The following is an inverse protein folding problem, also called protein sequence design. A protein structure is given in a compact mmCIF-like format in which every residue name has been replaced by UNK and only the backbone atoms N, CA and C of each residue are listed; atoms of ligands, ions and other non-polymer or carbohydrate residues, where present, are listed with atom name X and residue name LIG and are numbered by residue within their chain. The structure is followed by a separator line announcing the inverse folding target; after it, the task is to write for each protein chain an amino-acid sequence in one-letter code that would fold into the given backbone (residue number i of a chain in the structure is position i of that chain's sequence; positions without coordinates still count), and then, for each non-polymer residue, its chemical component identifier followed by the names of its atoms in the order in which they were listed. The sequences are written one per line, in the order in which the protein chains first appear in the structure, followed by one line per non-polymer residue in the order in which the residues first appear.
data_IF_142518890107
#
_entry.id   IF_142518890107
#
_cell.length_a   1.000
_cell.length_b   1.000
_cell.length_c   1.000
_cell.angle_alpha   90.00
_cell.angle_beta   90.00
_cell.angle_gamma   90.00
#
_symmetry.space_group_name_H-M   'P 1'
#
loop_
_entity.id
_entity.type
_entity.pdbx_description
1 polymer ?
#
# COMPACT_ATOMS: atom_id res chain seq x y z
N UNK A 1 -16.46 17.71 0.03
CA UNK A 1 -15.81 17.46 -1.03
C UNK A 1 -15.05 16.27 -0.98
N UNK A 2 -15.73 15.04 -1.45
CA UNK A 2 -15.04 13.66 -1.83
C UNK A 2 -14.41 14.26 -3.05
N UNK A 3 -13.16 13.56 -2.84
CA UNK A 3 -12.38 14.06 -3.98
C UNK A 3 -12.66 12.81 -5.12
N UNK A 4 -12.20 13.74 -6.61
CA UNK A 4 -13.03 12.80 -7.40
C UNK A 4 -11.98 11.27 -7.36
N UNK A 5 -12.50 10.28 -7.55
CA UNK A 5 -12.07 9.08 -7.61
C UNK A 5 -10.80 8.90 -9.25
N UNK A 6 -11.16 9.89 -10.13
CA UNK A 6 -10.21 10.18 -11.10
C UNK A 6 -9.03 11.05 -9.89
N UNK A 7 -9.35 11.79 -9.75
CA UNK A 7 -8.38 12.83 -8.85
C UNK A 7 -7.12 12.07 -8.57
N UNK A 8 -7.56 11.35 -7.76
CA UNK A 8 -6.79 10.04 -6.64
C UNK A 8 -6.10 9.02 -7.67
N UNK A 9 -7.08 8.11 -8.39
CA UNK A 9 -6.36 7.71 -9.71
C UNK A 9 -5.17 8.69 -10.65
N UNK A 10 -5.04 9.61 -10.39
CA UNK A 10 -4.42 11.11 -11.28
C UNK A 10 -3.00 10.79 -10.37
N UNK A 11 -3.54 11.12 -8.69
CA UNK A 11 -2.14 11.42 -7.71
C UNK A 11 -1.94 10.35 -7.22
N UNK A 12 -2.20 9.30 -7.36
CA UNK A 12 -1.79 8.10 -6.75
C UNK A 12 -1.35 7.37 -7.69
N UNK A 13 -1.58 7.47 -9.24
CA UNK A 13 -0.87 6.35 -10.07
C UNK A 13 -1.40 5.33 -10.57
N UNK A 14 -2.67 4.60 -9.52
CA UNK A 14 -3.38 3.10 -9.59
C UNK A 14 -4.14 3.24 -10.60
N UNK A 15 -4.11 1.73 -11.03
CA UNK A 15 -5.47 1.60 -11.46
C UNK A 15 -7.12 1.60 -10.96
N UNK A 16 -7.88 1.52 -11.09
CA UNK A 16 -9.41 1.27 -10.14
C UNK A 16 -9.29 0.16 -9.89
N UNK A 17 -8.99 -0.89 -10.41
CA UNK A 17 -8.88 -2.04 -10.12
C UNK A 17 -8.08 -2.56 -9.18
N UNK A 18 -6.12 -1.60 -8.91
CA UNK A 18 -5.70 -2.34 -7.45
C UNK A 18 -6.47 -1.21 -6.21
N UNK A 19 -7.44 -0.23 -6.63
CA UNK A 19 -8.26 0.07 -5.10
C UNK A 19 -8.85 -0.40 -4.64
N UNK A 20 -9.89 -1.08 -6.04
CA UNK A 20 -10.96 -2.32 -5.19
C UNK A 20 -10.24 -3.72 -5.05
N UNK A 21 -9.17 -3.86 -5.23
CA UNK A 21 -8.25 -5.51 -4.79
C UNK A 21 -7.43 -4.61 -3.52
N UNK A 22 -7.42 -3.34 -3.25
CA UNK A 22 -6.65 -3.34 -1.41
C UNK A 22 -8.21 -3.24 -0.46
N UNK A 23 -8.97 -2.81 -1.47
CA UNK A 23 -10.52 -2.75 -0.05
C UNK A 23 -10.88 -3.92 -0.22
N UNK A 24 -11.01 -4.89 -1.10
CA UNK A 24 -11.19 -6.27 -0.93
C UNK A 24 -9.80 -6.70 0.31
N UNK A 25 -9.06 -6.56 -0.13
CA UNK A 25 -7.74 -7.14 1.06
C UNK A 25 -8.41 -6.57 2.59
N UNK A 26 -8.17 -5.61 2.67
CA UNK A 26 -8.69 -4.30 3.68
C UNK A 26 -10.13 -5.11 4.44
N UNK A 27 -10.98 -5.14 3.90
CA UNK A 27 -12.18 -5.91 4.33
C UNK A 27 -11.65 -7.29 4.74
N UNK A 28 -11.21 -8.34 3.55
CA UNK A 28 -10.53 -9.44 4.23
C UNK A 28 -9.57 -9.55 5.63
N UNK A 29 -8.88 -9.31 5.94
CA UNK A 29 -8.12 -8.51 6.99
C UNK A 29 -9.09 -8.17 8.11
N UNK A 30 -9.89 -7.02 8.07
CA UNK A 30 -11.12 -6.61 9.45
C UNK A 30 -11.67 -7.89 9.53
N UNK A 31 -12.00 -9.19 8.49
CA UNK A 31 -12.91 -9.96 9.12
C UNK A 31 -11.98 -11.01 9.87
N UNK A 32 -10.78 -10.97 9.42
CA UNK A 32 -9.48 -12.01 9.93
C UNK A 32 -8.92 -11.27 11.55
N UNK A 33 -9.22 -10.13 11.55
CA UNK A 33 -8.79 -9.53 12.61
C UNK A 33 -9.65 -9.50 13.69
N UNK A 34 -11.03 -9.19 13.41
CA UNK A 34 -11.95 -9.79 14.69
C UNK A 34 -11.72 -11.17 14.99
N UNK A 35 -11.84 -12.22 14.34
CA UNK A 35 -12.14 -13.64 14.50
C UNK A 35 -10.62 -14.16 15.46
N UNK A 36 -9.56 -13.12 15.07
CA UNK A 36 -8.37 -13.29 16.04
C UNK A 36 -8.70 -12.45 17.68
N UNK A 37 -9.29 -11.64 17.49
CA UNK A 37 -9.82 -10.86 19.04
C UNK A 37 -10.81 -11.27 19.57
N UNK A 38 -11.48 -12.63 18.67
CA UNK A 38 -12.93 -13.11 19.76
C UNK A 38 -11.89 -14.69 20.27
N UNK A 39 -10.92 -14.64 20.14
CA UNK A 39 -9.52 -15.50 20.29
C UNK A 39 -10.35 -17.48 19.77
N UNK A 40 -11.01 -17.06 18.81
CA UNK A 40 -11.85 -18.48 18.12
C UNK A 40 -10.54 -19.15 17.52
N UNK A 41 -9.61 -18.86 17.18
CA UNK A 41 -8.35 -19.23 16.45
C UNK A 41 -7.78 -19.11 17.25
N UNK A 42 -6.26 -19.48 17.84
CA UNK A 42 -4.90 -19.21 17.48
C UNK A 42 -3.68 -19.08 16.11
N UNK A 43 -4.50 -18.27 15.51
CA UNK A 43 -3.95 -17.80 14.26
C UNK A 43 -2.39 -16.85 14.55
N UNK A 44 -1.47 -17.20 13.98
CA UNK A 44 -0.70 -16.56 14.07
C UNK A 44 -0.79 -14.92 13.28
N UNK A 45 0.41 -14.29 13.77
CA UNK A 45 -0.27 -11.95 13.46
C UNK A 45 0.30 -12.64 11.84
N UNK A 46 1.32 -13.12 11.34
CA UNK A 46 1.58 -13.60 10.05
C UNK A 46 0.35 -13.83 9.50
N UNK A 47 -0.54 -14.62 9.29
CA UNK A 47 -2.13 -15.29 8.57
C UNK A 47 -3.21 -14.39 8.33
N UNK A 48 -2.83 -13.51 9.45
CA UNK A 48 -3.73 -12.32 9.20
C UNK A 48 -3.42 -11.16 8.34
N UNK A 49 -2.31 -10.66 8.55
CA UNK A 49 -1.27 -10.26 7.33
C UNK A 49 -1.62 -10.71 5.88
N UNK A 50 -1.86 -11.68 5.57
CA UNK A 50 -0.93 -12.52 4.40
C UNK A 50 -2.42 -11.77 3.37
N UNK A 51 -3.84 -11.55 3.65
CA UNK A 51 -4.70 -10.87 2.29
C UNK A 51 -3.71 -9.54 1.75
N UNK A 52 -3.08 -8.80 2.84
CA UNK A 52 -2.73 -7.36 3.09
C UNK A 52 -1.18 -7.82 1.77
N UNK A 53 -0.57 -8.41 2.03
CA UNK A 53 0.88 -9.06 1.41
C UNK A 53 0.34 -9.08 -0.18
N UNK A 54 -0.92 -9.82 -0.36
CA UNK A 54 -1.14 -10.63 -1.40
C UNK A 54 -1.62 -9.44 -2.16
N UNK A 55 -2.58 -8.43 -1.10
CA UNK A 55 -2.64 -7.76 -2.55
C UNK A 55 -1.62 -6.50 -3.07
N UNK A 56 -0.90 -6.12 -2.29
CA UNK A 56 0.61 -5.26 -2.33
C UNK A 56 1.47 -6.00 -3.75
N UNK A 57 1.47 -7.25 -3.15
CA UNK A 57 2.33 -8.19 -4.56
C UNK A 57 1.36 -7.87 -5.76
N UNK A 58 0.81 -8.02 -5.40
CA UNK A 58 -0.08 -8.35 -7.14
C UNK A 58 -0.82 -6.62 -7.44
N UNK A 59 -0.69 -5.79 -6.54
CA UNK A 59 -0.29 -4.01 -7.31
C UNK A 59 0.72 -4.36 -8.00
N UNK A 60 2.09 -4.59 -7.13
CA UNK A 60 3.33 -4.19 -7.61
C UNK A 60 3.50 -5.12 -9.28
N UNK A 61 2.74 -6.37 -9.50
CA UNK A 61 2.77 -7.20 -10.47
C UNK A 61 2.00 -6.28 -11.72
N UNK A 62 1.09 -6.24 -11.18
CA UNK A 62 0.40 -5.05 -12.71
C UNK A 62 0.72 -4.09 -12.48
N UNK A 63 1.76 -3.01 -12.05
CA UNK A 63 2.38 -1.51 -11.69
C UNK A 63 3.70 -2.21 -12.77
N UNK A 64 4.12 -3.35 -12.86
CA UNK A 64 5.16 -3.49 -13.37
C UNK A 64 4.82 -3.99 -14.94
N UNK A 65 3.84 -4.69 -15.28
CA UNK A 65 3.40 -5.02 -16.43
C UNK A 65 2.93 -3.58 -17.63
N UNK A 66 2.23 -2.66 -16.48
CA UNK A 66 1.79 -1.67 -17.34
C UNK A 66 3.20 -0.75 -17.68
N UNK A 67 4.09 -0.80 -16.80
CA UNK A 67 5.56 0.08 -17.08
C UNK A 67 6.51 -0.96 -18.24
N UNK A 68 6.02 -2.18 -18.25
CA UNK A 68 6.97 -2.64 -19.30
C UNK A 68 6.30 -2.20 -21.06
N UNK A 69 4.71 -2.04 -20.80
CA UNK A 69 3.98 -1.87 -22.01
C UNK A 69 3.97 -0.36 -22.38
N UNK A 70 4.31 0.88 -21.46
CA UNK A 70 4.60 2.26 -21.55
C UNK A 70 5.78 2.19 -21.98
N UNK A 71 6.98 1.58 -21.72
CA UNK A 71 8.31 1.68 -22.38
C UNK A 71 8.07 1.35 -24.22
N UNK A 72 7.27 0.04 -24.17
CA UNK A 72 7.23 -0.09 -25.69
C UNK A 72 6.63 1.56 -26.70
N UNK A 73 5.38 2.13 -25.98
CA UNK A 73 5.27 3.05 -26.57
C UNK A 73 6.24 4.43 -26.47
N UNK A 74 7.21 4.76 -26.38
CA UNK A 74 8.21 5.49 -27.10
C UNK A 74 8.48 6.39 -25.39
N UNK A 75 7.08 6.77 -24.52
CA UNK A 75 7.84 7.73 -23.40
C UNK A 75 8.29 7.57 -22.30
N UNK A 76 9.52 6.60 -22.45
CA UNK A 76 10.11 6.29 -21.52
C UNK A 76 10.66 6.60 -20.38
N UNK A 77 10.93 8.03 -20.28
CA UNK A 77 11.03 8.83 -18.78
C UNK A 77 10.06 9.31 -17.91
N UNK A 78 9.01 9.79 -18.57
CA UNK A 78 7.53 9.93 -17.78
C UNK A 78 6.98 8.31 -17.37
N UNK A 79 7.19 6.88 -17.64
CA UNK A 79 7.01 6.07 -17.53
C UNK A 79 7.58 5.15 -16.14
N UNK A 80 9.22 5.70 -16.40
CA UNK A 80 9.91 5.09 -15.57
C UNK A 80 9.52 5.61 -14.15
N UNK A 81 9.41 7.27 -14.54
CA UNK A 81 9.31 8.12 -13.32
C UNK A 81 7.85 7.80 -12.31
N UNK A 82 7.42 7.72 -13.48
CA UNK A 82 5.85 6.89 -12.86
C UNK A 82 5.90 5.76 -11.46
N UNK A 83 6.54 4.94 -12.48
CA UNK A 83 6.88 3.61 -11.75
C UNK A 83 7.18 3.61 -10.71
N UNK A 84 8.46 4.25 -10.57
CA UNK A 84 9.47 4.54 -9.66
C UNK A 84 8.82 5.44 -8.24
N UNK A 85 7.79 5.92 -8.52
CA UNK A 85 6.86 6.71 -7.75
C UNK A 85 6.16 5.37 -7.07
N UNK A 86 5.19 4.98 -8.10
CA UNK A 86 4.52 4.17 -7.43
C UNK A 86 4.86 3.07 -6.70
N UNK A 87 5.91 2.67 -6.59
CA UNK A 87 7.33 1.68 -6.32
C UNK A 87 7.42 1.63 -4.71
N UNK A 88 7.78 3.01 -4.66
CA UNK A 88 8.35 3.99 -3.88
C UNK A 88 6.83 4.07 -2.59
N UNK A 89 5.67 4.58 -3.34
CA UNK A 89 4.52 4.15 -2.35
C UNK A 89 4.16 2.84 -2.19
N UNK A 90 4.43 2.13 -2.82
CA UNK A 90 3.78 0.57 -2.12
C UNK A 90 4.88 -0.13 -1.12
N UNK A 91 6.48 0.54 -1.83
CA UNK A 91 7.19 -0.38 -0.57
C UNK A 91 7.29 0.41 1.10
N UNK A 92 6.61 1.95 1.02
CA UNK A 92 6.78 2.13 1.98
C UNK A 92 5.06 1.68 2.92
N UNK A 93 3.84 1.45 2.01
CA UNK A 93 2.94 0.73 2.56
C UNK A 93 3.11 -0.37 2.98
N UNK A 94 4.66 -1.36 2.19
CA UNK A 94 4.65 -2.79 2.81
C UNK A 94 5.43 -2.78 4.08
N UNK A 95 6.46 -2.06 4.07
CA UNK A 95 7.27 -1.45 5.19
C UNK A 95 6.34 -1.34 6.78
N UNK A 96 5.49 -0.41 6.38
CA UNK A 96 4.34 -0.39 7.75
C UNK A 96 3.79 -1.63 7.29
N UNK A 97 3.48 -2.23 6.87
CA UNK A 97 2.54 -3.41 7.13
C UNK A 97 3.81 -4.59 8.04
N UNK A 98 4.63 -4.61 7.55
CA UNK A 98 5.71 -5.21 7.71
C UNK A 98 6.13 -4.99 9.73
N UNK A 99 6.11 -3.62 9.84
CA UNK A 99 6.78 -3.22 11.42
C UNK A 99 5.14 -3.51 12.58
N UNK A 100 4.03 -3.63 11.44
CA UNK A 100 2.92 -3.56 12.41
C UNK A 100 3.09 -5.36 12.35
N UNK A 101 2.91 -5.67 11.91
CA UNK A 101 3.21 -7.67 12.11
C UNK A 101 4.51 -7.92 12.95
N UNK A 102 5.41 -7.74 13.17
CA UNK A 102 6.58 -7.12 13.97
C UNK A 102 6.12 -7.18 15.36
N UNK A 103 5.36 -5.87 15.41
CA UNK A 103 5.10 -4.94 16.84
C UNK A 103 4.05 -6.37 17.42
N UNK A 104 2.81 -6.21 16.95
CA UNK A 104 1.60 -7.34 16.98
C UNK A 104 2.13 -8.82 17.67
N UNK A 105 3.33 -9.64 17.01
CA UNK A 105 3.93 -10.78 17.14
C UNK A 105 5.07 -10.42 18.81
N UNK A 106 4.59 -9.54 19.27
CA UNK A 106 5.43 -8.93 20.66
C UNK A 106 7.23 -9.45 20.67
N UNK A 107 7.38 -9.47 19.70
CA UNK A 107 9.24 -9.44 19.62
C UNK A 107 9.27 -7.87 19.98
N UNK A 108 8.47 -7.03 19.61
CA UNK A 108 8.91 -5.56 20.29
C UNK A 108 8.25 -4.67 20.96
N UNK A 109 8.42 -4.87 22.00
CA UNK A 109 8.01 -4.41 22.99
C UNK A 109 8.47 -2.54 23.55
N UNK A 110 9.53 -2.78 22.64
CA UNK A 110 10.31 -1.12 22.61
C UNK A 110 10.22 -0.65 21.60
N UNK A 111 9.33 -0.55 20.07
CA UNK A 111 9.26 -0.65 19.21
C UNK A 111 8.37 0.64 19.44
N UNK A 112 8.96 2.50 19.34
CA UNK A 112 8.03 3.18 19.67
C UNK A 112 7.09 3.74 18.56
N UNK A 113 5.93 3.60 18.82
CA UNK A 113 4.60 4.24 17.67
C UNK A 113 5.14 5.43 16.50
N UNK A 114 5.82 6.24 16.87
CA UNK A 114 6.22 7.46 16.26
C UNK A 114 7.38 6.21 14.84
N UNK A 115 7.89 5.69 14.96
CA UNK A 115 8.73 4.66 13.65
C UNK A 115 7.68 3.90 13.28
N UNK A 116 6.76 3.45 13.60
CA UNK A 116 5.31 2.89 12.83
C UNK A 116 5.03 3.75 12.16
N UNK A 117 4.81 4.73 12.53
CA UNK A 117 4.13 5.72 11.83
C UNK A 117 4.86 6.72 10.91
N UNK A 118 6.08 6.61 11.21
CA UNK A 118 6.85 7.35 9.95
C UNK A 118 6.58 7.10 8.76
N UNK A 119 6.58 5.79 8.40
CA UNK A 119 6.32 5.84 6.47
C UNK A 119 5.33 6.43 6.26
N UNK A 120 3.85 6.36 7.24
CA UNK A 120 2.82 6.93 6.99
C UNK A 120 2.41 8.33 6.59
N UNK A 121 3.78 9.10 7.62
CA UNK A 121 3.72 10.72 7.81
C UNK A 121 4.31 11.36 6.09
N UNK A 122 5.69 10.39 6.03
CA UNK A 122 6.46 10.46 5.08
C UNK A 122 5.65 10.40 3.62
N UNK A 123 4.51 9.22 3.17
CA UNK A 123 3.40 9.20 2.45
C UNK A 123 3.02 10.14 1.91
N UNK A 124 2.34 10.66 3.11
CA UNK A 124 1.08 11.74 3.60
C UNK A 124 1.89 13.25 2.82
N UNK A 125 3.05 13.43 3.67
CA UNK A 125 3.84 14.58 2.91
C UNK A 125 4.17 14.62 1.03
N UNK A 126 4.82 13.30 0.59
CA UNK A 126 4.88 12.92 -0.58
C UNK A 126 3.97 13.17 -1.56
N UNK A 127 2.26 12.88 -1.37
CA UNK A 127 0.71 12.96 -1.75
C UNK A 127 1.01 14.53 -1.75
N UNK A 128 1.29 15.39 -0.87
CA UNK A 128 0.73 16.58 -0.98
C UNK A 128 1.87 17.50 -1.74
N UNK A 129 3.50 17.28 -2.02
CA UNK A 129 3.70 17.96 -2.54
C UNK A 129 3.69 17.63 -4.22
N UNK A 130 3.08 16.47 -4.26
CA UNK A 130 2.24 16.03 -5.86
C UNK A 130 1.28 16.95 -6.09
N UNK A 131 0.50 16.87 -5.43
CA UNK A 131 -0.76 17.52 -4.78
C UNK A 131 -0.43 19.16 -5.36
N UNK A 132 0.12 19.79 -5.00
CA UNK A 132 0.85 20.97 -5.06
C UNK A 132 1.54 20.99 -6.51
N UNK A 133 2.01 20.63 -7.17
CA UNK A 133 2.05 20.14 -8.45
C UNK A 133 1.69 20.26 -9.69
N UNK A 134 0.55 19.17 -9.72
CA UNK A 134 -0.20 18.48 -10.41
C UNK A 134 -1.43 19.65 -10.69
N UNK A 135 -1.77 20.40 -10.03
CA UNK A 135 -2.33 22.29 -9.96
C UNK A 135 -1.49 23.34 -10.87
#
# INVERSE_FOLDING_TARGET
MLFSLRELVQWLGFATFEMLLHLIAFLVFSVLLAVKVDNFAKLDWWYVFIPLFTADGLSTYFTVIVSIRLFQDGEKRLAVMRLFWILTVLSLKFVFEMLLCQKLEGQSSQLWYGLIMSPIFILLQLLMIRACRVN
#
